data_IF_041922958652
#
_entry.id   IF_041922958652
#
_cell.length_a   1.000
_cell.length_b   1.000
_cell.length_c   1.000
_cell.angle_alpha   90.00
_cell.angle_beta   90.00
_cell.angle_gamma   90.00
#
_symmetry.space_group_name_H-M   'P 1'
#
loop_
_entity.id
_entity.type
_entity.pdbx_description
1 polymer ?
#
# COMPACT_ATOMS: atom_id res chain seq x y z
N UNK A 1 11.03 -19.82 0.17
CA UNK A 1 11.31 -19.19 0.08
C UNK A 1 10.76 -18.44 -0.72
N UNK A 2 12.19 -17.53 -0.72
CA UNK A 2 11.20 -15.79 -1.04
C UNK A 2 11.27 -16.03 -2.24
N UNK A 3 10.88 -15.21 -2.46
CA UNK A 3 9.72 -15.11 -3.82
C UNK A 3 10.09 -13.92 -4.46
N UNK A 4 10.40 -13.53 -5.55
CA UNK A 4 10.62 -12.33 -6.28
C UNK A 4 9.19 -12.05 -7.20
N UNK A 5 8.87 -10.83 -7.01
CA UNK A 5 7.45 -10.48 -7.72
C UNK A 5 8.36 -8.79 -8.65
N UNK A 6 7.39 -9.34 -10.01
CA UNK A 6 7.86 -8.18 -10.77
C UNK A 6 6.92 -7.08 -10.77
N UNK A 7 7.01 -6.04 -10.97
CA UNK A 7 6.27 -4.87 -11.44
C UNK A 7 6.42 -4.51 -12.48
N UNK A 8 5.70 -4.17 -13.89
CA UNK A 8 6.16 -3.94 -14.68
C UNK A 8 5.75 -2.15 -14.87
N UNK A 9 5.99 -1.21 -15.28
CA UNK A 9 6.14 0.11 -15.34
C UNK A 9 6.80 1.00 -16.64
N UNK A 10 5.84 1.41 -16.37
CA UNK A 10 5.69 2.73 -18.00
C UNK A 10 6.69 3.60 -17.50
N UNK A 11 7.23 3.55 -16.73
CA UNK A 11 8.44 4.71 -16.45
C UNK A 11 9.67 4.02 -17.10
N UNK A 12 10.37 5.41 -17.44
CA UNK A 12 12.11 4.76 -18.04
C UNK A 12 12.83 5.15 -16.92
N UNK A 13 13.20 3.64 -16.28
CA UNK A 13 14.28 3.37 -15.24
C UNK A 13 14.83 2.15 -15.29
N UNK A 14 15.85 2.40 -14.32
CA UNK A 14 16.73 0.68 -14.38
C UNK A 14 15.97 -0.20 -13.08
N UNK A 15 16.00 -1.23 -13.57
CA UNK A 15 15.52 -2.14 -12.08
C UNK A 15 15.96 -1.87 -10.94
N UNK A 16 14.92 -2.37 -10.19
CA UNK A 16 15.07 -1.79 -8.94
C UNK A 16 14.97 -3.17 -7.60
N UNK A 17 15.02 -3.25 -6.42
CA UNK A 17 14.58 -4.41 -5.74
C UNK A 17 14.42 -3.70 -4.70
N UNK A 18 13.40 -3.78 -4.17
CA UNK A 18 12.65 -3.45 -2.94
C UNK A 18 12.93 -4.88 -1.56
N UNK A 19 13.32 -4.60 -0.33
CA UNK A 19 13.51 -5.78 0.38
C UNK A 19 13.13 -5.27 1.98
N UNK A 20 12.31 -5.86 2.09
CA UNK A 20 11.62 -6.13 3.57
C UNK A 20 11.54 -6.93 4.10
N UNK A 21 11.54 -7.44 5.28
CA UNK A 21 11.41 -8.39 6.15
C UNK A 21 10.10 -8.15 7.30
N UNK A 22 9.14 -8.53 7.16
CA UNK A 22 8.04 -8.57 7.35
C UNK A 22 8.09 -9.03 9.05
N UNK A 23 9.05 -8.73 9.81
CA UNK A 23 8.97 -8.96 11.00
C UNK A 23 8.42 -8.34 12.19
N UNK A 24 7.34 -9.09 13.04
CA UNK A 24 6.43 -8.56 13.76
C UNK A 24 5.06 -7.53 13.17
N UNK A 25 4.95 -8.06 12.02
CA UNK A 25 3.81 -7.67 11.00
C UNK A 25 2.95 -8.25 10.40
N UNK A 26 3.66 -9.89 11.20
CA UNK A 26 2.24 -11.04 10.23
C UNK A 26 1.27 -11.16 10.96
N UNK A 27 1.03 -10.43 11.60
CA UNK A 27 -0.36 -10.31 12.51
C UNK A 27 -1.73 -10.07 11.70
N UNK A 28 -1.11 -8.89 11.20
CA UNK A 28 -2.31 -7.96 10.11
C UNK A 28 -2.29 -8.45 8.91
N UNK A 29 -1.57 -9.85 8.84
CA UNK A 29 -1.92 -10.11 7.08
C UNK A 29 -3.58 -10.92 7.40
N UNK A 30 -4.25 -10.25 6.75
CA UNK A 30 -5.84 -10.78 6.44
C UNK A 30 -5.95 -11.34 4.87
N UNK A 31 -5.31 -10.97 3.71
CA UNK A 31 -5.21 -10.73 2.72
C UNK A 31 -4.80 -11.81 1.96
N UNK A 32 -4.74 -12.91 1.29
CA UNK A 32 -3.77 -13.73 0.65
C UNK A 32 -2.30 -13.22 0.09
N UNK A 33 -2.68 -12.15 -0.46
CA UNK A 33 -1.62 -11.48 -1.76
C UNK A 33 -1.41 -9.84 -0.79
N UNK A 34 -1.37 -10.03 0.02
CA UNK A 34 -1.31 -8.39 1.00
C UNK A 34 0.38 -8.47 0.94
N UNK A 35 0.43 -7.10 0.19
CA UNK A 35 1.52 -6.72 -0.03
C UNK A 35 2.43 -5.48 1.29
N UNK A 36 3.63 -5.58 1.79
CA UNK A 36 3.33 -4.24 3.31
C UNK A 36 3.61 -2.33 2.41
N UNK A 37 3.13 -2.47 3.35
CA UNK A 37 2.96 -0.90 3.21
C UNK A 37 3.96 0.15 2.77
N UNK A 38 4.66 -0.64 3.57
CA UNK A 38 6.74 0.04 3.07
C UNK A 38 6.81 0.01 1.55
N UNK A 39 6.45 -1.31 0.70
CA UNK A 39 6.69 -1.20 -0.54
C UNK A 39 5.76 -0.32 -1.33
N UNK A 40 4.93 0.12 -1.15
CA UNK A 40 4.07 1.14 -1.58
C UNK A 40 4.70 2.28 -1.15
N UNK A 41 5.47 2.87 -0.05
CA UNK A 41 5.38 4.44 0.49
C UNK A 41 7.01 4.21 -0.16
N UNK A 42 7.60 3.00 -0.68
CA UNK A 42 9.00 3.06 -1.45
C UNK A 42 8.85 3.49 -2.84
N UNK A 43 7.55 2.89 -3.48
CA UNK A 43 7.65 3.11 -5.02
C UNK A 43 7.02 4.63 -5.01
N UNK A 44 5.78 4.72 -4.24
CA UNK A 44 5.63 6.76 -4.08
C UNK A 44 7.00 7.48 -4.44
N UNK A 45 7.74 7.29 -3.03
CA UNK A 45 8.54 8.06 -2.69
C UNK A 45 9.93 8.13 -4.16
N UNK A 46 9.88 6.98 -5.06
CA UNK A 46 10.58 7.38 -6.10
C UNK A 46 9.51 7.73 -7.24
N UNK A 47 8.16 7.54 -7.41
CA UNK A 47 7.78 7.85 -8.99
C UNK A 47 6.65 8.82 -8.90
N UNK A 48 6.16 8.94 -7.34
CA UNK A 48 4.55 9.82 -7.15
C UNK A 48 5.50 11.32 -6.64
N UNK A 49 4.59 12.40 -7.11
CA UNK A 49 4.95 13.85 -6.75
C UNK A 49 4.23 14.24 -5.59
N UNK A 50 3.90 15.52 -5.27
CA UNK A 50 3.23 16.12 -4.61
C UNK A 50 2.01 16.52 -5.50
N UNK A 51 0.62 16.49 -5.10
CA UNK A 51 -0.49 16.39 -5.91
C UNK A 51 -1.23 15.52 -6.83
N UNK A 52 -0.15 14.44 -7.24
CA UNK A 52 -0.50 13.51 -7.74
C UNK A 52 -1.83 12.44 -7.26
N UNK A 53 -2.83 11.52 -8.04
CA UNK A 53 -3.43 11.03 -7.89
C UNK A 53 -3.29 9.85 -8.15
N UNK A 54 -3.47 9.02 -6.79
CA UNK A 54 -3.22 7.40 -7.03
C UNK A 54 -4.68 6.80 -7.41
N UNK A 55 -4.10 5.45 -8.48
CA UNK A 55 -5.68 4.84 -8.67
C UNK A 55 -5.01 3.76 -8.55
N UNK A 56 -5.62 3.04 -7.75
CA UNK A 56 -5.35 1.32 -7.48
C UNK A 56 -6.64 0.39 -7.83
N UNK A 57 -6.64 -0.07 -8.59
CA UNK A 57 -8.09 -0.87 -9.57
C UNK A 57 -7.69 -2.33 -8.74
N UNK A 58 -6.99 -2.45 -8.30
CA UNK A 58 -6.74 -4.16 -7.31
C UNK A 58 -6.45 -4.07 -5.80
N UNK A 59 -7.56 -3.21 -5.03
CA UNK A 59 -6.89 -2.61 -3.59
C UNK A 59 -6.82 -3.73 -2.85
N UNK A 60 -7.24 -4.75 -2.88
CA UNK A 60 -6.98 -5.59 -1.91
C UNK A 60 -6.92 -5.42 -0.26
N UNK A 61 -5.73 -5.51 0.40
CA UNK A 61 -5.91 -5.27 1.97
C UNK A 61 -5.98 -3.81 1.89
N UNK A 62 -5.67 -2.84 0.89
CA UNK A 62 -5.40 -1.37 1.72
C UNK A 62 -4.17 -0.84 1.44
N UNK A 63 -3.01 -1.58 1.50
CA UNK A 63 -2.09 -1.16 1.64
C UNK A 63 -1.24 -0.03 0.88
N UNK A 64 -1.74 0.10 -0.42
CA UNK A 64 -1.44 1.29 -0.93
C UNK A 64 -2.43 2.54 -0.75
N UNK A 65 -3.59 2.53 0.23
CA UNK A 65 -4.37 3.49 0.25
C UNK A 65 -3.86 3.99 1.45
N UNK A 66 -3.04 3.37 2.33
CA UNK A 66 -2.11 3.82 3.88
C UNK A 66 -0.79 4.59 3.53
N UNK A 67 -0.46 3.83 2.34
CA UNK A 67 0.86 4.32 2.07
C UNK A 67 0.19 5.86 1.88
N UNK A 68 -0.41 5.83 0.66
CA UNK A 68 -0.68 6.86 0.09
C UNK A 68 -1.59 8.08 1.00
N UNK A 69 -1.91 7.60 1.89
CA UNK A 69 -2.44 8.88 2.86
C UNK A 69 -0.81 9.37 3.71
N UNK A 70 -0.29 7.86 4.20
CA UNK A 70 1.15 8.79 4.58
C UNK A 70 2.22 9.84 4.21
N UNK A 71 1.91 9.35 2.49
CA UNK A 71 2.44 10.45 1.20
C UNK A 71 1.93 11.36 1.07
N UNK A 72 0.75 11.79 1.93
CA UNK A 72 -0.05 13.07 2.03
C UNK A 72 -0.78 12.95 -0.06
N UNK A 73 -0.90 11.75 -0.41
CA UNK A 73 -1.45 11.92 -2.34
C UNK A 73 -2.94 11.56 -1.85
N UNK A 74 -3.46 11.73 -3.04
CA UNK A 74 -5.54 11.38 -3.44
C UNK A 74 -4.87 10.22 -3.81
N UNK A 75 -5.81 9.52 -3.23
CA UNK A 75 -5.90 7.97 -3.30
C UNK A 75 -7.53 7.57 -4.04
N UNK A 76 -7.65 6.44 -5.03
CA UNK A 76 -8.92 6.12 -4.88
C UNK A 76 -8.61 4.73 -5.37
N UNK A 77 -9.72 3.55 -4.71
CA UNK A 77 -9.10 2.52 -5.20
C UNK A 77 -10.39 1.49 -4.70
N UNK A 78 -10.36 0.27 -5.77
CA UNK A 78 -11.56 -0.30 -6.31
C UNK A 78 -11.29 -1.95 -5.58
N UNK A 79 -11.81 -2.33 -5.63
CA UNK A 79 -11.82 -4.00 -4.82
C UNK A 79 -13.57 -4.88 -4.95
N UNK A 80 -13.22 -5.68 -5.58
CA UNK A 80 -14.31 -6.37 -5.95
C UNK A 80 -14.69 -6.99 -4.62
N UNK A 81 -14.13 -7.78 -4.29
CA UNK A 81 -14.65 -8.54 -2.99
C UNK A 81 -14.76 -7.84 -1.66
N UNK A 82 -16.09 -8.30 -1.66
CA UNK A 82 -16.74 -6.82 -0.24
C UNK A 82 -16.03 -7.03 0.92
N UNK A 83 -16.27 -8.43 1.52
CA UNK A 83 -14.51 -8.56 2.80
C UNK A 83 -13.94 -7.85 2.84
N UNK A 84 -13.17 -8.10 1.84
CA UNK A 84 -11.39 -8.01 1.72
C UNK A 84 -11.47 -6.43 2.23
N UNK A 85 -12.65 -5.65 0.63
CA UNK A 85 -12.75 -4.50 0.84
C UNK A 85 -13.16 -3.71 2.38
N UNK A 86 -14.48 -4.52 3.21
CA UNK A 86 -14.69 -3.86 4.38
C UNK A 86 -13.64 -4.11 5.24
N UNK A 87 -12.62 -4.45 5.50
CA UNK A 87 -11.38 -5.28 5.83
C UNK A 87 -10.51 -4.37 5.75
N UNK A 88 -10.16 -3.53 4.71
CA UNK A 88 -9.20 -2.57 4.09
C UNK A 88 -10.05 -1.22 5.00
N UNK A 89 -11.10 -1.12 5.14
CA UNK A 89 -11.88 0.44 5.63
C UNK A 89 -11.45 0.41 7.15
N UNK A 90 -11.35 -0.93 7.83
CA UNK A 90 -11.51 -0.70 9.23
C UNK A 90 -9.74 -0.79 9.48
N UNK A 91 -8.92 -1.41 8.26
CA UNK A 91 -7.80 -1.24 8.79
C UNK A 91 -7.27 0.59 8.42
N UNK A 92 -7.97 0.64 7.16
CA UNK A 92 -7.46 2.71 7.04
C UNK A 92 -7.96 3.51 8.22
N UNK A 93 -9.32 3.48 8.64
CA UNK A 93 -9.88 3.52 9.60
C UNK A 93 -8.71 4.38 11.27
N UNK A 94 -8.48 2.59 11.28
CA UNK A 94 -7.62 2.81 12.19
C UNK A 94 -6.67 3.22 12.49
N UNK A 95 -6.22 3.19 11.30
CA UNK A 95 -4.42 3.64 10.99
C UNK A 95 -4.33 5.31 11.06
N UNK A 96 -5.98 6.18 10.42
CA UNK A 96 -5.91 7.35 10.52
C UNK A 96 -6.59 7.63 11.59
N UNK A 97 -6.66 7.00 12.69
CA UNK A 97 -7.22 7.04 14.07
C UNK A 97 -6.22 7.29 14.76
N UNK A 98 -5.25 6.24 14.91
CA UNK A 98 -4.13 6.08 15.09
C UNK A 98 -2.64 7.61 15.37
N UNK A 99 -3.02 8.21 14.06
CA UNK A 99 -2.28 9.32 13.40
C UNK A 99 -2.56 10.45 14.08
N UNK A 100 -3.84 10.45 14.17
CA UNK A 100 -4.23 11.80 14.52
C UNK A 100 -4.35 12.01 16.40
N UNK A 101 -4.22 10.87 16.68
CA UNK A 101 -3.83 11.09 18.35
C UNK A 101 -2.70 11.55 18.74
N UNK A 102 -1.58 11.16 17.66
CA UNK A 102 -0.62 11.71 18.15
C UNK A 102 -0.01 13.49 17.22
N UNK A 103 -1.22 13.80 16.61
CA UNK A 103 -0.97 15.25 15.60
C UNK A 103 -0.93 16.06 16.97
#
# INVERSE_FOLDING_TARGET
>A
MAMEEYAWTSFNDNAKIFRFAPQGKAGFRFHPTQKPVELYAWIYSRYAEEGYKILDTHLGSGSSRIAAYDAGLDFVGCEVCKEYFDESVKWFENHTAQMSFFD
#
